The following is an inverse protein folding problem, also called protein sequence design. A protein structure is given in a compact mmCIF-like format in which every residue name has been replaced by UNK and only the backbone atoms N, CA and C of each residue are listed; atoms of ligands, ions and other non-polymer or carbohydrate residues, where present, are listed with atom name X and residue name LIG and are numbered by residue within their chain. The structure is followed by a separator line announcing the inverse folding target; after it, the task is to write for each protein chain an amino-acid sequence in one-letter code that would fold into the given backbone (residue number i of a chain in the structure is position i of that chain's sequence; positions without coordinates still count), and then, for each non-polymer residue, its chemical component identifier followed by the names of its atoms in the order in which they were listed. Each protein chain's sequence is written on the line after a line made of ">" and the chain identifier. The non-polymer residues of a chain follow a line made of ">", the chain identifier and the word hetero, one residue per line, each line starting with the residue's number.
data_IF_429901599788
#
_entry.id   IF_429901599788
#
_cell.length_a   1.000
_cell.length_b   1.000
_cell.length_c   1.000
_cell.angle_alpha   90.00
_cell.angle_beta   90.00
_cell.angle_gamma   90.00
#
_symmetry.space_group_name_H-M   'P 1'
#
loop_
_entity.id
_entity.type
_entity.pdbx_description
1 polymer ?
#
# COMPACT_ATOMS: atom_id res chain seq x y z
N UNK A 1 -9.84 13.36 -2.44
CA UNK A 1 -10.23 14.20 -4.20
C UNK A 1 -11.38 13.56 -4.69
N UNK A 2 -11.52 12.21 -5.17
CA UNK A 2 -12.44 11.73 -5.68
C UNK A 2 -14.17 11.45 -5.14
N UNK A 3 -13.95 11.50 -3.74
CA UNK A 3 -15.42 11.46 -2.70
C UNK A 3 -15.61 12.97 -3.03
N UNK A 4 -14.86 13.83 -3.00
CA UNK A 4 -15.28 15.49 -3.21
C UNK A 4 -15.92 15.79 -4.33
N UNK A 5 -15.31 14.95 -5.71
CA UNK A 5 -15.85 15.56 -6.97
C UNK A 5 -17.13 14.65 -6.83
N UNK A 6 -17.24 13.26 -6.22
CA UNK A 6 -18.37 12.90 -7.17
C UNK A 6 -19.40 13.07 -6.40
N UNK A 7 -19.45 14.05 -5.10
CA UNK A 7 -20.64 14.71 -4.78
C UNK A 7 -21.05 16.05 -5.60
N UNK A 8 -19.91 17.08 -6.03
CA UNK A 8 -20.12 17.93 -7.17
C UNK A 8 -20.88 17.59 -8.80
N UNK A 9 -20.57 16.56 -8.73
CA UNK A 9 -21.35 16.12 -10.46
C UNK A 9 -21.39 14.70 -10.71
N UNK A 10 -22.71 14.75 -11.34
CA UNK A 10 -22.93 13.34 -11.72
C UNK A 10 -22.97 13.25 -13.60
N UNK A 11 -22.36 14.16 -13.88
CA UNK A 11 -22.50 14.22 -15.25
C UNK A 11 -20.98 14.70 -15.92
N UNK A 12 -20.36 15.23 -15.09
CA UNK A 12 -18.59 16.10 -15.66
C UNK A 12 -17.70 13.76 -15.43
N UNK A 13 -17.36 14.15 -16.69
CA UNK A 13 -16.50 12.81 -16.24
C UNK A 13 -15.21 13.52 -15.88
N UNK A 14 -14.90 12.02 -14.46
CA UNK A 14 -13.62 11.83 -13.05
C UNK A 14 -13.13 10.69 -13.87
N UNK A 15 -11.66 11.33 -14.49
CA UNK A 15 -10.48 10.18 -13.94
C UNK A 15 -9.79 10.05 -13.54
N UNK A 16 -10.33 8.83 -11.89
CA UNK A 16 -9.44 8.79 -11.23
C UNK A 16 -7.94 8.37 -11.71
N UNK A 17 -7.15 8.65 -10.47
CA UNK A 17 -5.40 7.56 -10.49
C UNK A 17 -5.18 7.62 -8.92
N UNK A 18 -4.82 6.76 -8.53
CA UNK A 18 -4.74 6.37 -7.33
C UNK A 18 -5.91 6.07 -6.23
N UNK A 19 -7.17 5.08 -6.79
CA UNK A 19 -7.97 4.63 -6.11
C UNK A 19 -7.52 3.39 -5.61
N UNK A 20 -7.92 2.80 -4.48
CA UNK A 20 -7.69 1.88 -3.53
C UNK A 20 -8.66 1.21 -4.04
N UNK A 21 -10.26 1.61 -3.50
CA UNK A 21 -11.33 0.48 -3.71
C UNK A 21 -12.87 1.44 -3.79
N UNK A 22 -12.20 1.86 -5.35
CA UNK A 22 -13.30 2.67 -5.61
C UNK A 22 -15.42 1.87 -6.32
N UNK A 23 -14.82 0.78 -5.99
CA UNK A 23 -16.42 -0.23 -5.88
C UNK A 23 -16.78 0.05 -4.26
N UNK A 24 -15.84 -0.03 -3.15
CA UNK A 24 -16.59 -0.11 -1.78
C UNK A 24 -16.73 1.20 -1.39
N UNK A 25 -16.00 2.18 -2.41
CA UNK A 25 -16.56 3.52 -2.07
C UNK A 25 -17.65 4.03 -2.25
N UNK A 26 -18.15 3.05 -3.52
CA UNK A 26 -19.25 3.70 -3.98
C UNK A 26 -19.12 4.48 -5.58
N UNK A 27 -17.94 4.47 -5.86
CA UNK A 27 -17.59 5.21 -6.78
C UNK A 27 -18.00 4.86 -8.41
N UNK A 28 -18.12 3.52 -8.48
CA UNK A 28 -17.86 3.09 -9.51
C UNK A 28 -18.76 1.86 -9.17
N UNK A 29 -20.00 1.03 -10.07
CA UNK A 29 -20.53 0.00 -10.10
C UNK A 29 -19.71 -1.46 -9.47
N UNK A 30 -18.95 -1.75 -10.60
CA UNK A 30 -17.72 -2.83 -10.54
C UNK A 30 -16.53 -2.12 -11.56
N UNK A 31 -15.46 -2.88 -11.63
CA UNK A 31 -14.25 -2.45 -12.22
C UNK A 31 -14.58 -2.72 -14.28
N UNK A 32 -15.07 -3.51 -14.19
CA UNK A 32 -15.51 -3.99 -15.70
C UNK A 32 -16.46 -2.80 -16.33
N UNK A 33 -17.38 -2.75 -15.29
CA UNK A 33 -18.62 -1.24 -16.05
C UNK A 33 -19.08 -0.49 -14.76
N UNK A 34 -17.96 0.43 -14.83
CA UNK A 34 -18.22 1.89 -13.37
C UNK A 34 -19.71 2.70 -13.59
N UNK A 35 -20.66 2.18 -14.48
CA UNK A 35 -21.60 2.47 -14.57
C UNK A 35 -21.99 4.21 -14.47
N UNK A 36 -21.65 5.24 -14.28
CA UNK A 36 -21.65 6.31 -14.37
C UNK A 36 -20.82 7.26 -14.77
N UNK A 37 -20.12 8.52 -14.25
CA UNK A 37 -19.29 9.35 -14.68
C UNK A 37 -17.98 9.11 -14.17
N UNK A 38 -17.67 8.25 -13.64
CA UNK A 38 -16.32 7.72 -13.13
C UNK A 38 -15.57 6.48 -13.31
N UNK A 39 -14.22 7.01 -13.97
CA UNK A 39 -13.51 5.61 -14.52
C UNK A 39 -12.15 5.95 -13.67
N UNK A 40 -11.10 4.94 -13.89
CA UNK A 40 -9.85 5.57 -13.71
C UNK A 40 -8.71 4.03 -13.28
N UNK A 41 -8.14 4.58 -12.69
CA UNK A 41 -6.34 3.70 -12.45
C UNK A 41 -6.90 3.71 -10.83
N UNK A 42 -6.71 2.37 -10.63
CA UNK A 42 -6.19 1.76 -9.15
C UNK A 42 -5.17 1.38 -8.84
N UNK A 43 -4.75 2.05 -7.59
CA UNK A 43 -3.33 1.83 -6.85
C UNK A 43 -2.61 0.40 -6.69
N UNK A 44 -4.11 -0.23 -5.68
CA UNK A 44 -4.12 -1.72 -5.03
C UNK A 44 -4.81 -2.28 -5.23
N UNK A 45 -4.51 -3.92 -4.72
CA UNK A 45 -5.82 -4.74 -4.87
C UNK A 45 -5.49 -4.92 -3.06
N UNK A 46 -6.64 -5.87 -3.28
CA UNK A 46 -7.25 -6.79 -1.75
C UNK A 46 -5.79 -7.38 -0.93
N UNK A 47 -5.27 -8.17 -2.42
CA UNK A 47 -4.46 -8.67 -1.97
C UNK A 47 -2.50 -8.31 -1.57
N UNK A 48 -2.53 -6.84 -1.37
CA UNK A 48 -1.28 -6.75 -1.26
C UNK A 48 -1.24 -6.65 0.24
N UNK A 49 -2.14 -6.89 1.66
CA UNK A 49 -2.13 -6.94 2.47
C UNK A 49 -1.00 -7.98 2.63
N UNK A 50 -1.56 -9.30 1.76
CA UNK A 50 -0.92 -10.48 2.51
C UNK A 50 0.62 -10.65 1.93
N UNK A 51 0.30 -9.99 0.55
CA UNK A 51 2.04 -9.93 -0.49
C UNK A 51 3.39 -8.92 0.33
N UNK A 52 2.70 -8.11 1.21
CA UNK A 52 3.85 -7.36 1.59
C UNK A 52 4.14 -8.06 3.04
N UNK A 53 3.00 -8.99 3.65
CA UNK A 53 3.53 -10.01 4.80
C UNK A 53 4.45 -11.02 4.06
N UNK A 54 4.27 -11.86 2.90
CA UNK A 54 5.26 -12.63 2.53
C UNK A 54 6.32 -12.42 2.04
N UNK A 55 6.71 -11.02 1.52
CA UNK A 55 8.33 -9.90 1.04
C UNK A 55 8.78 -10.06 2.48
N UNK A 56 8.12 -9.29 3.47
CA UNK A 56 8.15 -8.92 5.05
C UNK A 56 9.28 -10.22 5.43
N UNK A 57 8.19 -11.32 5.49
CA UNK A 57 8.88 -12.72 6.09
C UNK A 57 9.83 -13.07 5.38
N UNK A 58 10.07 -13.06 3.92
CA UNK A 58 11.23 -13.14 3.40
C UNK A 58 12.60 -12.95 3.92
N UNK A 59 12.08 -11.39 3.52
CA UNK A 59 13.86 -10.59 4.05
C UNK A 59 14.20 -10.64 5.34
N UNK A 60 13.06 -11.21 6.42
CA UNK A 60 13.16 -11.33 7.69
C UNK A 60 12.55 -12.41 8.23
N UNK A 61 13.43 -13.47 8.00
CA UNK A 61 12.63 -14.78 8.79
C UNK A 61 12.40 -15.13 10.21
N UNK A 62 13.08 -14.03 11.01
CA UNK A 62 13.20 -14.17 12.41
C UNK A 62 11.47 -13.64 12.85
N UNK A 63 11.07 -12.88 11.75
CA UNK A 63 9.70 -12.27 12.19
C UNK A 63 8.75 -13.44 12.50
N UNK A 64 8.05 -13.16 13.64
CA UNK A 64 6.63 -14.09 13.91
C UNK A 64 5.73 -13.30 14.58
N UNK A 65 5.89 -11.94 14.27
CA UNK A 65 4.77 -11.10 14.62
C UNK A 65 4.59 -10.13 14.25
N UNK A 66 3.57 -9.71 13.01
CA UNK A 66 3.41 -8.43 12.48
C UNK A 66 2.39 -7.64 12.55
N UNK A 67 2.54 -6.57 12.72
CA UNK A 67 1.25 -5.59 12.49
C UNK A 67 0.80 -4.76 11.34
N UNK A 68 -0.19 -5.01 11.12
CA UNK A 68 -0.83 -4.25 10.18
C UNK A 68 -1.60 -2.42 10.57
N UNK A 69 -0.66 -1.74 9.75
CA UNK A 69 -1.16 -0.22 10.34
C UNK A 69 -1.82 0.70 9.00
N UNK A 70 -2.53 1.13 9.67
CA UNK A 70 -3.40 1.84 8.74
C UNK A 70 -4.19 2.64 9.64
N UNK A 71 -4.78 3.81 8.94
CA UNK A 71 -6.21 4.74 9.52
C UNK A 71 -7.44 4.27 9.04
N UNK A 72 -8.30 3.84 10.20
CA UNK A 72 -9.40 3.35 9.72
C UNK A 72 -10.55 4.65 9.15
N UNK A 73 -10.51 5.84 9.42
CA UNK A 73 -11.11 6.58 8.77
C UNK A 73 -10.42 7.27 7.36
N UNK A 74 -9.59 6.71 6.73
CA UNK A 74 -8.89 7.14 5.13
C UNK A 74 -8.54 5.85 4.84
N UNK A 75 -8.38 4.84 5.33
CA UNK A 75 -7.69 3.29 4.33
C UNK A 75 -9.34 2.72 3.78
N UNK A 76 -8.99 2.30 3.12
CA UNK A 76 -9.96 1.56 1.95
C UNK A 76 -11.02 0.64 3.14
N UNK A 77 -12.27 0.12 2.96
CA UNK A 77 -13.12 -0.23 3.79
C UNK A 77 -12.84 -0.19 5.31
N UNK A 78 -11.95 1.07 5.82
CA UNK A 78 -11.89 1.24 7.28
C UNK A 78 -10.72 0.06 7.59
N UNK A 79 -9.59 -0.13 6.67
CA UNK A 79 -8.63 -1.39 6.23
C UNK A 79 -9.28 -2.48 6.22
N UNK A 80 -10.44 -2.81 6.16
CA UNK A 80 -11.27 -4.22 5.76
C UNK A 80 -10.71 -4.78 4.14
N UNK A 81 -10.07 -4.01 3.41
CA UNK A 81 -9.88 -3.98 2.37
C UNK A 81 -8.51 -5.12 1.99
N UNK A 82 -7.79 -4.88 3.15
CA UNK A 82 -6.53 -5.51 3.27
C UNK A 82 -6.38 -6.57 3.84
N UNK A 83 -7.00 -6.44 5.11
CA UNK A 83 -6.67 -7.30 6.42
C UNK A 83 -7.34 -9.10 6.12
N UNK A 84 -7.96 -9.29 5.32
CA UNK A 84 -8.31 -10.55 5.36
C UNK A 84 -7.33 -11.14 4.42
N UNK A 85 -6.74 -10.93 3.71
CA UNK A 85 -5.43 -11.58 3.09
C UNK A 85 -4.10 -11.53 3.86
N UNK A 86 -4.22 -10.27 4.64
CA UNK A 86 -2.92 -10.25 5.71
C UNK A 86 -3.15 -11.24 6.31
N UNK A 87 -4.29 -11.61 6.93
CA UNK A 87 -4.64 -12.89 8.63
C UNK A 87 -4.34 -14.11 7.57
N UNK A 88 -4.85 -14.29 6.49
CA UNK A 88 -4.14 -15.41 5.47
C UNK A 88 -2.82 -15.60 5.50
N UNK A 89 -2.07 -15.01 4.87
CA UNK A 89 -0.70 -14.82 4.93
C UNK A 89 -0.03 -15.03 6.43
N UNK A 90 -0.70 -14.44 6.92
CA UNK A 90 -0.41 -14.74 8.63
C UNK A 90 -0.14 -16.11 9.21
N UNK A 91 -1.24 -16.75 8.84
CA UNK A 91 -1.56 -18.35 9.00
C UNK A 91 -0.99 -18.89 8.34
N UNK A 92 -0.64 -18.93 6.94
CA UNK A 92 0.08 -19.72 6.04
C UNK A 92 1.56 -19.38 6.59
N UNK A 93 2.17 -18.42 6.88
CA UNK A 93 3.19 -18.01 7.91
C UNK A 93 3.88 -18.57 8.63
N UNK A 94 3.01 -18.84 10.04
CA UNK A 94 3.08 -19.35 10.97
C UNK A 94 3.90 -17.38 11.62
N UNK A 95 3.31 -16.70 11.18
CA UNK A 95 3.02 -15.36 12.04
C UNK A 95 1.92 -14.83 12.64
N UNK A 96 2.16 -14.35 13.64
CA UNK A 96 1.06 -14.03 14.33
C UNK A 96 0.67 -12.63 13.83
N UNK A 97 -0.63 -12.46 13.49
CA UNK A 97 -1.01 -11.31 12.87
C UNK A 97 -1.90 -10.31 14.29
N UNK A 98 -1.37 -8.94 13.74
CA UNK A 98 -1.72 -7.95 14.98
C UNK A 98 -1.96 -6.90 13.71
N UNK A 99 -3.77 -6.56 13.85
CA UNK A 99 -4.31 -5.00 13.36
C UNK A 99 -4.03 -4.11 14.66
N UNK A 100 -3.71 -2.92 13.93
CA UNK A 100 -3.06 -1.94 14.72
C UNK A 100 -3.93 -0.81 14.03
N UNK A 101 -5.11 -0.61 14.05
CA UNK A 101 -5.55 0.91 13.96
C UNK A 101 -4.56 2.12 14.35
N UNK A 102 -4.38 3.00 13.35
CA UNK A 102 -3.89 4.37 14.24
C UNK A 102 -4.36 5.89 13.19
N UNK A 103 -4.44 6.77 14.46
CA UNK A 103 -4.89 7.73 13.77
C UNK A 103 -3.85 9.16 14.16
N UNK A 104 -2.57 9.02 14.78
CA UNK A 104 -1.99 10.02 15.07
C UNK A 104 -0.58 9.65 15.22
N UNK A 105 0.78 10.00 15.90
CA UNK A 105 1.47 9.70 15.84
C UNK A 105 2.00 8.96 17.25
N UNK A 106 1.29 9.10 18.12
CA UNK A 106 1.31 8.85 19.37
C UNK A 106 0.94 6.78 19.14
N UNK A 107 -0.12 7.34 18.52
CA UNK A 107 -1.01 5.27 18.14
C UNK A 107 0.22 4.92 17.65
N UNK A 108 0.90 5.26 16.29
CA UNK A 108 2.37 4.91 15.53
C UNK A 108 3.38 4.69 16.48
N UNK A 109 3.76 5.50 17.29
CA UNK A 109 4.85 5.03 17.82
C UNK A 109 4.41 3.94 19.03
N UNK A 110 3.08 3.55 19.91
CA UNK A 110 2.78 3.30 20.78
C UNK A 110 2.39 1.46 20.09
N UNK A 111 2.33 1.30 18.74
CA UNK A 111 1.91 0.16 17.76
C UNK A 111 3.52 -0.26 17.57
N UNK A 112 4.43 0.56 17.10
CA UNK A 112 6.09 0.58 16.66
C UNK A 112 6.37 -0.68 17.59
N UNK A 113 6.53 0.88 18.79
CA UNK A 113 7.03 0.05 20.35
C UNK A 113 6.44 -1.42 20.56
N UNK A 114 5.46 -1.39 20.70
CA UNK A 114 4.51 -2.64 21.04
C UNK A 114 5.40 -3.86 20.37
N UNK A 115 5.83 -3.90 19.30
CA UNK A 115 6.44 -4.65 18.45
C UNK A 115 7.88 -5.25 18.53
N UNK A 116 8.47 -3.57 19.32
CA UNK A 116 9.96 -4.22 19.83
C UNK A 116 10.27 -5.01 21.49
N UNK A 117 8.96 -5.05 21.83
CA UNK A 117 9.06 -5.54 23.15
C UNK A 117 9.72 -7.11 23.38
N UNK A 118 9.17 -7.42 22.25
CA UNK A 118 9.57 -8.76 22.17
C UNK A 118 10.57 -9.19 21.07
N UNK A 119 11.64 -10.04 20.46
CA UNK A 119 11.99 -10.01 19.79
C UNK A 119 11.14 -11.05 18.12
N UNK A 120 11.47 -10.69 16.53
CA UNK A 120 10.39 -11.03 15.85
C UNK A 120 9.45 -10.20 15.52
N UNK A 121 9.02 -9.04 16.00
CA UNK A 121 8.19 -8.32 15.50
C UNK A 121 8.48 -7.21 14.14
N UNK A 122 7.13 -7.48 13.48
CA UNK A 122 7.92 -6.95 12.43
C UNK A 122 6.47 -5.75 11.71
N UNK A 123 6.49 -4.75 10.64
CA UNK A 123 5.95 -4.09 10.57
C UNK A 123 5.56 -3.87 9.04
N UNK A 124 4.35 -3.93 8.87
CA UNK A 124 3.53 -3.47 7.43
C UNK A 124 2.23 -2.46 7.09
N UNK A 125 3.08 -1.76 6.40
CA UNK A 125 2.21 -0.58 6.16
C UNK A 125 1.29 -0.20 4.96
N UNK A 126 -0.09 -0.11 5.45
CA UNK A 126 -1.30 -0.24 3.96
C UNK A 126 -1.14 1.23 3.20
N UNK A 127 -1.61 0.66 2.10
CA UNK A 127 -1.86 1.68 1.28
C UNK A 127 -2.96 3.04 1.72
N UNK A 128 -3.10 3.72 2.26
CA UNK A 128 -3.87 4.75 2.57
C UNK A 128 -3.47 6.53 2.76
N UNK A 129 -3.85 7.44 2.62
CA UNK A 129 -3.75 8.90 3.15
C UNK A 129 -3.19 9.00 4.24
N UNK A 130 -3.20 8.46 5.40
CA UNK A 130 -3.00 9.18 6.18
C UNK A 130 -1.35 8.22 6.59
N UNK A 131 -1.21 6.91 6.10
CA UNK A 131 0.28 6.67 6.37
C UNK A 131 1.05 7.11 5.51
N UNK A 132 0.55 7.87 4.23
CA UNK A 132 1.60 8.55 3.35
C UNK A 132 2.24 9.87 3.89
N UNK A 133 0.84 10.22 4.94
CA UNK A 133 1.45 11.68 5.03
C UNK A 133 2.26 11.33 6.34
N UNK A 134 2.00 10.10 7.22
CA UNK A 134 2.94 10.52 8.46
C UNK A 134 4.31 9.36 8.20
N UNK A 135 4.79 9.14 6.60
CA UNK A 135 5.50 8.26 6.53
C UNK A 135 7.28 8.57 7.47
N UNK A 136 7.05 10.16 7.32
CA UNK A 136 8.55 10.16 8.17
C UNK A 136 8.46 9.61 9.38
N UNK A 137 7.89 9.78 10.42
CA UNK A 137 7.56 9.44 11.95
C UNK A 137 7.66 7.94 11.64
N UNK A 138 6.79 7.18 10.49
CA UNK A 138 6.33 5.76 10.77
C UNK A 138 8.18 4.95 10.01
N UNK A 139 8.88 5.47 9.34
CA UNK A 139 10.44 5.24 8.75
C UNK A 139 11.03 5.26 10.32
N UNK A 140 11.16 7.01 11.27
CA UNK A 140 12.09 7.30 11.73
C UNK A 140 11.49 6.20 12.95
N UNK A 141 10.66 5.93 13.15
CA UNK A 141 10.17 4.65 14.72
C UNK A 141 10.88 3.42 14.35
N UNK A 142 10.58 2.81 13.07
CA UNK A 142 10.95 1.72 12.40
C UNK A 142 11.95 1.25 12.91
N UNK A 143 13.23 2.81 12.59
CA UNK A 143 14.32 2.44 12.53
C UNK A 143 15.07 2.65 13.85
N UNK A 144 14.36 3.64 14.95
CA UNK A 144 14.59 3.61 16.14
C UNK A 144 14.31 2.36 16.87
N UNK A 145 13.21 1.81 16.80
CA UNK A 145 13.36 0.55 17.82
C UNK A 145 13.43 -0.49 16.59
N UNK A 146 14.42 -0.67 15.95
CA UNK A 146 14.62 -1.85 15.30
C UNK A 146 14.29 -2.84 14.72
N UNK A 147 12.47 -2.24 14.03
CA UNK A 147 11.42 -3.14 13.33
C UNK A 147 11.52 -2.99 11.71
N UNK A 148 12.00 -4.65 11.19
CA UNK A 148 11.83 -4.54 10.25
C UNK A 148 10.96 -4.27 9.46
N UNK A 149 10.34 -3.32 8.30
CA UNK A 149 8.54 -2.80 7.73
C UNK A 149 9.07 -3.07 6.22
N UNK A 150 8.04 -3.32 5.67
CA UNK A 150 7.56 -3.09 4.62
C UNK A 150 6.60 -2.28 4.15
N UNK A 151 6.66 -1.44 3.07
CA UNK A 151 5.85 -0.10 2.68
C UNK A 151 5.29 -0.35 1.28
N UNK A 152 3.82 0.45 1.34
CA UNK A 152 3.31 0.05 0.01
C UNK A 152 4.11 0.89 -1.51
N UNK A 153 4.91 1.97 -1.30
CA UNK A 153 5.16 2.71 -2.24
C UNK A 153 6.41 3.11 -1.92
N UNK A 154 7.18 2.70 -3.05
CA UNK A 154 8.87 2.86 -2.93
C UNK A 154 9.17 4.79 -2.48
N UNK A 155 8.70 5.81 -2.28
CA UNK A 155 9.18 7.34 -1.52
C UNK A 155 9.28 6.64 -0.26
N UNK A 156 8.54 5.89 0.73
CA UNK A 156 9.13 5.64 1.91
C UNK A 156 10.69 5.09 1.99
N UNK A 157 11.22 4.05 0.99
CA UNK A 157 12.13 3.72 0.83
C UNK A 157 13.45 4.36 0.45
N UNK A 158 12.92 5.31 -0.85
CA UNK A 158 13.51 6.23 -0.63
C UNK A 158 13.87 7.68 0.50
N UNK A 159 12.90 7.63 1.42
CA UNK A 159 13.30 8.19 3.04
C UNK A 159 13.76 7.62 3.76
N UNK A 160 14.29 6.29 3.64
CA UNK A 160 15.46 5.69 4.58
C UNK A 160 14.39 4.11 4.86
N UNK A 161 12.83 3.96 4.34
CA UNK A 161 12.65 2.68 5.08
C UNK A 161 13.16 1.81 4.17
N UNK A 162 13.19 0.24 5.25
CA UNK A 162 13.86 -1.19 4.64
C UNK A 162 13.18 -1.49 3.20
N UNK A 163 11.94 -1.46 2.73
CA UNK A 163 11.86 -2.15 1.55
C UNK A 163 10.05 -2.09 1.42
N UNK A 164 9.61 -1.84 0.02
CA UNK A 164 8.72 -1.21 -0.63
C UNK A 164 8.40 -2.38 -1.29
N UNK A 165 6.87 -2.40 -1.76
CA UNK A 165 6.43 -2.95 -3.04
C UNK A 165 4.91 -2.65 -3.32
N UNK A 166 4.99 -2.21 -4.09
CA UNK A 166 3.87 -1.64 -5.02
C UNK A 166 3.44 -1.18 -6.32
N UNK A 167 2.60 -0.91 -7.22
CA UNK A 167 2.51 -0.50 -8.09
C UNK A 167 3.46 0.83 -8.15
N UNK A 168 3.35 0.93 -9.51
CA UNK A 168 4.26 1.79 -10.37
C UNK A 168 3.50 3.20 -10.51
N UNK A 169 3.07 4.44 -9.64
CA UNK A 169 2.35 5.39 -9.26
C UNK A 169 3.01 6.22 -10.85
N UNK A 170 4.30 6.15 -11.63
CA UNK A 170 4.52 6.64 -12.63
C UNK A 170 3.65 6.11 -14.05
N UNK A 171 3.58 4.77 -14.15
CA UNK A 171 2.87 3.93 -15.10
C UNK A 171 1.30 4.19 -14.62
N UNK A 172 0.28 4.21 -13.57
CA UNK A 172 -0.25 4.58 -13.61
C UNK A 172 -0.84 5.87 -14.40
N UNK A 173 0.08 7.25 -13.68
CA UNK A 173 -0.15 8.30 -14.38
C UNK A 173 0.14 8.60 -16.01
N UNK A 174 1.01 7.77 -16.58
CA UNK A 174 1.63 7.76 -18.07
C UNK A 174 -0.18 6.99 -18.78
N UNK A 175 -0.99 6.32 -18.17
CA UNK A 175 -1.85 5.75 -18.82
C UNK A 175 -3.18 6.27 -18.63
N UNK A 176 -3.55 7.09 -17.40
CA UNK A 176 -4.37 7.80 -17.27
C UNK A 176 -5.34 8.74 -18.73
N UNK A 177 -3.81 9.55 -19.20
CA UNK A 177 -4.47 10.54 -20.28
C UNK A 177 -5.01 9.73 -21.64
N UNK A 178 -4.74 8.48 -21.71
CA UNK A 178 -5.35 7.66 -22.60
C UNK A 178 -6.74 7.16 -22.79
N UNK A 179 -7.51 7.48 -21.12
CA UNK A 179 -8.88 7.34 -21.07
C UNK A 179 -9.34 9.02 -21.22
N UNK A 180 -8.36 9.88 -20.61
CA UNK A 180 -9.02 11.29 -20.76
C UNK A 180 -9.39 11.21 -22.46
N UNK A 181 -8.17 11.15 -23.14
CA UNK A 181 -8.55 11.63 -24.79
C UNK A 181 -9.73 10.67 -25.37
N UNK A 182 -9.90 9.55 -24.97
CA UNK A 182 -11.27 8.69 -25.43
C UNK A 182 -12.27 9.35 -25.21
N UNK A 183 -12.26 9.61 -23.75
CA UNK A 183 -13.68 10.59 -23.22
C UNK A 183 -13.51 11.81 -24.05
N UNK A 184 -12.56 12.54 -24.43
CA UNK A 184 -13.29 13.97 -25.31
C UNK A 184 -13.15 13.33 -26.59
N UNK A 185 -13.28 12.28 -26.92
CA UNK A 185 -13.39 11.96 -28.38
C UNK A 185 -14.81 11.14 -28.45
N UNK A 186 -15.42 11.69 -27.27
CA UNK A 186 -16.81 10.97 -27.09
C UNK A 186 -17.23 9.56 -26.23
N UNK A 187 -16.10 8.78 -25.73
CA UNK A 187 -16.74 7.72 -25.10
C UNK A 187 -17.24 7.53 -23.95
N UNK A 188 -17.97 7.29 -23.25
CA UNK A 188 -18.26 7.20 -22.38
C UNK A 188 -17.84 6.43 -20.95
N UNK A 189 -17.68 7.49 -19.63
CA UNK A 189 -16.86 6.83 -18.42
C UNK A 189 -17.62 5.20 -17.96
N UNK A 190 -18.36 5.25 -18.23
CA UNK A 190 -19.32 3.86 -17.69
C UNK A 190 -19.08 2.92 -18.49
N UNK A 191 -18.42 2.92 -19.73
CA UNK A 191 -17.99 2.46 -20.61
C UNK A 191 -16.52 1.64 -20.65
N UNK A 192 -15.66 2.75 -19.73
CA UNK A 192 -14.66 2.32 -19.54
C UNK A 192 -14.12 1.78 -18.52
N UNK A 193 -13.59 0.67 -18.67
CA UNK A 193 -13.22 -0.51 -17.25
C UNK A 193 -12.46 0.36 -16.52
N UNK A 194 -12.38 0.22 -15.03
CA UNK A 194 -11.07 0.65 -14.52
C UNK A 194 -10.41 -0.24 -14.22
N UNK A 195 -8.89 0.20 -14.54
CA UNK A 195 -7.74 -0.60 -14.61
C UNK A 195 -6.93 -1.21 -13.23
N UNK A 196 -7.00 -2.22 -13.07
CA UNK A 196 -5.71 -2.54 -12.17
C UNK A 196 -4.26 -2.17 -12.21
N UNK A 197 -3.39 -2.34 -11.39
CA UNK A 197 -1.90 -1.93 -11.89
C UNK A 197 -1.70 -2.93 -12.18
N UNK A 198 -1.31 -3.05 -13.41
CA UNK A 198 0.28 -4.04 -14.28
C UNK A 198 1.40 -4.30 -14.10
N UNK A 199 1.92 -2.91 -13.58
CA UNK A 199 3.46 -2.79 -13.20
C UNK A 199 3.65 -2.70 -11.56
N UNK A 200 4.21 -3.58 -10.98
CA UNK A 200 4.76 -3.13 -9.89
C UNK A 200 6.45 -3.12 -9.83
N UNK A 201 6.66 -2.29 -8.30
CA UNK A 201 7.88 -1.92 -8.18
C UNK A 201 8.30 -2.71 -6.81
N UNK A 202 9.76 -3.42 -6.70
CA UNK A 202 9.96 -4.08 -5.68
C UNK A 202 11.23 -3.02 -5.39
N UNK A 203 11.43 -1.92 -4.20
CA UNK A 203 12.72 -1.14 -3.71
C UNK A 203 13.18 -1.85 -2.63
N UNK A 204 14.34 -1.67 -2.32
CA UNK A 204 14.63 -2.44 -1.15
C UNK A 204 16.41 -1.55 -0.75
N UNK A 205 16.18 -1.11 0.50
CA UNK A 205 17.10 -0.11 1.18
C UNK A 205 18.25 -1.19 2.01
N UNK A 206 19.62 -1.43 1.16
CA UNK A 206 20.57 -1.82 1.83
C UNK A 206 21.51 -1.31 2.98
N UNK A 207 21.31 0.20 3.57
CA UNK A 207 21.74 0.89 4.29
C UNK A 207 20.94 0.55 5.26
N UNK A 208 19.30 0.33 5.08
CA UNK A 208 18.75 0.33 6.13
C UNK A 208 18.82 -0.66 6.92
N UNK A 209 19.05 -1.61 5.84
CA UNK A 209 18.73 -3.61 6.40
C UNK A 209 20.10 -3.45 7.42
N UNK A 210 21.43 -3.12 6.92
CA UNK A 210 22.36 -3.21 7.95
C UNK A 210 22.27 -2.40 9.02
N UNK A 211 21.66 -1.08 9.05
CA UNK A 211 21.61 -0.61 10.21
C UNK A 211 19.94 -1.71 11.15
N UNK A 212 19.45 -2.65 10.80
CA UNK A 212 18.78 -3.26 11.49
C UNK A 212 19.48 -4.85 11.72
N UNK A 213 20.67 -4.50 10.93
CA UNK A 213 21.60 -6.07 11.74
C UNK A 213 20.67 -7.55 10.22
N UNK A 214 20.24 -6.75 9.50
CA UNK A 214 19.42 -7.27 8.44
C UNK A 214 19.97 -8.21 7.22
N UNK A 215 20.27 -9.16 6.74
CA UNK A 215 20.66 -9.63 5.29
C UNK A 215 19.94 -10.19 4.50
N UNK A 216 19.51 -9.06 3.96
CA UNK A 216 18.91 -9.16 2.67
C UNK A 216 18.69 -10.74 1.71
N UNK A 217 17.74 -11.67 1.88
CA UNK A 217 18.52 -12.70 1.13
C UNK A 217 18.32 -12.89 -0.78
N UNK A 218 19.31 -13.33 -1.04
CA UNK A 218 19.57 -13.05 -2.98
C UNK A 218 18.17 -13.40 -3.78
N UNK A 219 16.88 -14.25 -3.14
CA UNK A 219 15.76 -14.12 -3.22
C UNK A 219 15.19 -13.25 -3.97
N UNK A 220 15.22 -12.35 -2.44
CA UNK A 220 14.21 -10.85 -3.21
C UNK A 220 15.29 -10.23 -3.62
N UNK A 221 16.83 -9.90 -3.27
CA UNK A 221 17.63 -8.88 -4.00
C UNK A 221 17.69 -9.44 -5.76
N UNK A 222 17.50 -10.55 -6.50
CA UNK A 222 17.23 -10.89 -7.88
C UNK A 222 15.64 -10.29 -8.27
N UNK A 223 15.02 -10.14 -7.36
CA UNK A 223 13.71 -9.51 -8.20
C UNK A 223 13.50 -7.90 -7.73
N UNK A 224 14.59 -7.32 -6.82
CA UNK A 224 14.10 -6.09 -6.96
C UNK A 224 14.65 -5.03 -8.12
N UNK A 225 13.92 -4.35 -8.29
CA UNK A 225 13.79 -3.22 -9.28
C UNK A 225 14.91 -2.23 -9.30
N UNK A 226 14.80 -1.97 -8.18
CA UNK A 226 15.78 -0.52 -7.68
C UNK A 226 16.49 -1.53 -5.87
N UNK A 227 17.62 -1.19 -5.73
CA UNK A 227 18.31 -1.25 -4.77
C UNK A 227 19.25 -0.25 -4.22
N UNK A 228 18.95 0.61 -3.06
CA UNK A 228 19.88 1.72 -2.48
C UNK A 228 20.65 0.97 -2.05
N UNK A 229 22.01 1.57 -2.01
CA UNK A 229 23.10 1.30 -1.11
C UNK A 229 23.59 2.30 -0.16
#
# INVERSE_FOLDING_TARGET
>A
VTAALHRETRTIPIVFVIASDPVGDGFIESLARPGGNITGFLQTEAAMGGKLLELLKEAAPQVRRAALIFNPDTAAGGGNYFRPSFEAAARALAVQPIVSPVHNDADIEAAIAALARELGGGLVVMSDPFTRVHRGPIIALAAQYKVPAVHPTRIFVLEGGLMAFGPSNVDLFRRAPSYVDRILRGAHPADLPAQVPTKFELVVNLRTAKKLSLEIPPTVMVRADEVIE
#
